data_IF_272501263044
#
_entry.id   IF_272501263044
#
_cell.length_a   1.000
_cell.length_b   1.000
_cell.length_c   1.000
_cell.angle_alpha   90.00
_cell.angle_beta   90.00
_cell.angle_gamma   90.00
#
_symmetry.space_group_name_H-M   'P 1'
#
loop_
_entity.id
_entity.type
_entity.pdbx_description
1 polymer ?
#
# COMPACT_ATOMS: atom_id res chain seq x y z
N UNK A 1 9.63 8.55 -4.62
CA UNK A 1 10.48 6.82 -4.55
C UNK A 1 10.97 7.10 -3.48
N UNK A 2 12.56 8.13 -3.82
CA UNK A 2 13.72 8.33 -3.06
C UNK A 2 13.03 8.77 -1.56
N UNK A 3 12.55 9.84 -1.67
CA UNK A 3 11.67 10.78 -0.56
C UNK A 3 11.12 9.34 0.50
N UNK A 4 9.86 8.85 -0.21
CA UNK A 4 9.25 7.79 0.70
C UNK A 4 10.21 6.28 1.35
N UNK A 5 11.12 6.26 0.49
CA UNK A 5 12.44 5.23 1.08
C UNK A 5 13.04 5.68 2.09
N UNK A 6 13.84 6.78 2.06
CA UNK A 6 15.02 7.64 3.15
C UNK A 6 13.63 7.46 3.98
N UNK A 7 12.53 8.27 3.92
CA UNK A 7 11.36 7.94 5.69
C UNK A 7 11.28 6.93 5.83
N UNK A 8 10.81 5.82 5.38
CA UNK A 8 11.17 4.59 5.53
C UNK A 8 12.42 3.98 6.65
N UNK A 9 13.76 4.27 5.96
CA UNK A 9 14.72 3.86 6.45
C UNK A 9 14.77 4.96 7.91
N UNK A 10 14.42 6.21 8.02
CA UNK A 10 14.68 6.87 8.70
C UNK A 10 13.98 6.07 10.11
N UNK A 11 12.64 5.97 9.90
CA UNK A 11 11.65 5.07 10.99
C UNK A 11 12.81 3.76 11.14
N UNK A 12 13.37 3.42 10.18
CA UNK A 12 13.73 1.87 11.39
C UNK A 12 13.35 0.98 10.43
N UNK A 13 12.54 1.51 9.27
CA UNK A 13 11.60 0.20 8.43
C UNK A 13 12.69 -0.50 7.28
N UNK A 14 12.23 -1.31 6.84
CA UNK A 14 13.11 -1.82 5.10
C UNK A 14 11.82 -1.83 4.17
N UNK A 15 11.91 -1.45 3.36
CA UNK A 15 11.16 -1.84 1.93
C UNK A 15 11.92 -2.48 1.39
N UNK A 16 10.33 -3.73 1.40
CA UNK A 16 10.57 -5.35 0.65
C UNK A 16 10.22 -4.78 -0.50
N UNK A 17 8.98 -4.25 -0.95
CA UNK A 17 8.53 -4.55 -2.02
C UNK A 17 8.09 -3.01 -2.66
N UNK A 18 7.98 -2.48 -3.97
CA UNK A 18 7.58 -1.64 -4.33
C UNK A 18 6.50 -1.58 -5.90
N UNK A 19 5.79 -0.77 -5.92
CA UNK A 19 4.79 -1.09 -6.90
C UNK A 19 3.99 0.99 -7.29
N UNK A 20 5.00 1.02 -8.13
CA UNK A 20 4.53 2.70 -8.76
C UNK A 20 3.30 2.58 -9.95
N UNK A 21 2.05 3.08 -9.78
CA UNK A 21 1.27 3.79 -10.46
C UNK A 21 1.15 4.26 -11.13
N UNK A 22 1.22 3.98 -12.26
CA UNK A 22 0.84 4.94 -13.59
C UNK A 22 -0.56 4.86 -13.95
N UNK A 23 -1.54 4.63 -13.92
CA UNK A 23 -2.77 5.31 -13.95
C UNK A 23 -3.30 7.07 -13.64
N UNK A 24 -3.91 7.95 -14.42
CA UNK A 24 -3.82 9.02 -14.40
C UNK A 24 -4.96 9.19 -13.09
N UNK A 25 -6.20 8.35 -13.44
CA UNK A 25 -6.67 8.58 -12.27
C UNK A 25 -6.72 7.46 -11.44
N UNK A 26 -6.87 7.88 -9.41
CA UNK A 26 -6.97 6.89 -8.75
C UNK A 26 -8.02 6.16 -8.59
N UNK A 27 -8.06 4.94 -8.11
CA UNK A 27 -9.59 4.19 -7.98
C UNK A 27 -10.22 5.27 -6.84
N UNK A 28 -11.25 5.30 -6.78
CA UNK A 28 -12.86 6.11 -6.10
C UNK A 28 -12.47 5.53 -4.67
N UNK A 29 -12.54 3.93 -4.66
CA UNK A 29 -12.91 3.18 -3.16
C UNK A 29 -11.81 2.81 -2.61
N UNK A 30 -10.38 2.70 -3.34
CA UNK A 30 -9.10 1.91 -2.25
C UNK A 30 -7.77 2.82 -3.16
N UNK A 31 -7.86 3.87 -3.84
CA UNK A 31 -6.64 4.79 -4.52
C UNK A 31 -6.20 4.07 -5.78
N UNK A 32 -5.48 2.68 -5.49
CA UNK A 32 -5.02 1.52 -6.26
C UNK A 32 -5.86 0.55 -6.99
N UNK A 33 -7.04 -0.01 -6.57
CA UNK A 33 -8.05 -0.84 -7.32
C UNK A 33 -8.19 -1.60 -6.52
N UNK A 34 -9.62 -2.30 -6.44
CA UNK A 34 -10.09 -3.26 -5.57
C UNK A 34 -9.18 -4.59 -5.94
N UNK A 35 -8.66 -5.28 -7.33
CA UNK A 35 -8.16 -6.15 -7.69
C UNK A 35 -6.59 -5.92 -7.43
N UNK A 36 -6.36 -4.96 -8.13
CA UNK A 36 -4.21 -4.98 -7.22
C UNK A 36 -4.19 -4.81 -6.49
N UNK A 37 -5.28 -4.00 -5.49
CA UNK A 37 -4.99 -4.58 -3.84
C UNK A 37 -4.53 -5.95 -3.56
N UNK A 38 -5.40 -6.51 -4.38
CA UNK A 38 -5.71 -7.89 -3.94
C UNK A 38 -4.38 -8.66 -4.06
N UNK A 39 -3.80 -8.18 -4.65
CA UNK A 39 -2.00 -9.04 -5.39
C UNK A 39 -1.44 -8.32 -4.82
N UNK A 40 -1.16 -7.03 -4.69
CA UNK A 40 -0.41 -6.69 -3.69
C UNK A 40 -0.34 -7.14 -1.87
N UNK A 41 -1.94 -7.65 -1.45
CA UNK A 41 -1.73 -8.23 -0.45
C UNK A 41 -0.96 -9.53 0.41
N UNK A 42 -1.53 -10.28 -1.68
CA UNK A 42 -0.87 -11.76 -1.58
C UNK A 42 0.78 -11.61 -1.77
N UNK A 43 1.38 -10.79 -2.49
CA UNK A 43 2.63 -10.50 -2.37
C UNK A 43 3.10 -10.12 -1.26
N UNK A 44 2.40 -9.66 -0.17
CA UNK A 44 3.06 -9.19 1.27
C UNK A 44 2.94 -10.20 2.13
N UNK A 45 1.66 -10.77 2.01
CA UNK A 45 1.96 -12.91 2.58
C UNK A 45 2.85 -13.42 2.61
N UNK A 46 3.35 -13.46 0.85
CA UNK A 46 4.13 -14.05 0.26
C UNK A 46 5.89 -13.91 0.64
N UNK A 47 6.07 -12.54 1.14
CA UNK A 47 7.08 -11.99 1.18
C UNK A 47 7.66 -11.94 2.59
N UNK A 48 6.57 -11.66 3.54
CA UNK A 48 6.25 -11.66 4.74
C UNK A 48 6.50 -9.83 5.71
N UNK A 49 6.10 -9.53 4.48
CA UNK A 49 5.62 -7.39 4.78
C UNK A 49 4.74 -7.29 5.51
N UNK A 50 4.76 -6.77 6.54
CA UNK A 50 3.63 -6.26 7.70
C UNK A 50 3.09 -4.93 7.70
N UNK A 51 3.69 -3.93 6.83
CA UNK A 51 3.09 -2.65 6.82
C UNK A 51 2.60 -2.64 5.14
N UNK A 52 2.16 -2.07 4.80
CA UNK A 52 1.41 -1.11 3.45
C UNK A 52 1.69 -0.07 3.59
N UNK A 53 2.62 0.80 2.96
CA UNK A 53 3.00 2.35 2.64
C UNK A 53 2.41 2.84 1.70
N UNK A 54 1.23 3.72 1.45
CA UNK A 54 0.53 4.52 0.52
C UNK A 54 1.65 5.80 0.44
N UNK A 55 2.04 6.13 -0.93
CA UNK A 55 3.52 7.39 -0.84
C UNK A 55 2.35 8.58 -1.55
N UNK A 56 1.04 8.48 -1.16
CA UNK A 56 0.20 9.41 -1.07
C UNK A 56 -0.87 9.86 0.20
N UNK A 57 -1.64 10.79 -0.34
CA UNK A 57 -3.04 11.73 0.41
C UNK A 57 -4.14 11.12 0.10
N UNK A 58 -4.76 9.76 0.91
CA UNK A 58 -5.92 9.26 0.61
C UNK A 58 -7.30 9.85 1.39
N UNK A 59 -8.42 9.90 0.77
CA UNK A 59 -9.45 10.14 1.58
C UNK A 59 -9.91 9.26 2.91
N UNK A 60 -10.42 9.79 4.14
CA UNK A 60 -10.38 8.59 5.09
C UNK A 60 -11.42 7.54 4.38
N UNK A 61 -12.71 7.24 3.70
CA UNK A 61 -13.41 6.42 2.91
C UNK A 61 -12.06 5.42 2.69
N UNK A 62 -11.03 5.81 1.76
CA UNK A 62 -10.16 4.98 1.26
C UNK A 62 -9.34 4.38 2.31
N UNK A 63 -9.13 5.04 3.28
CA UNK A 63 -8.24 4.69 4.11
C UNK A 63 -8.53 3.51 4.80
N UNK A 64 -10.84 3.52 5.27
CA UNK A 64 -11.14 2.46 5.88
C UNK A 64 -11.32 1.23 4.93
N UNK A 65 -11.16 1.55 3.55
CA UNK A 65 -11.71 0.32 2.74
C UNK A 65 -10.17 -0.46 2.32
N UNK A 66 -9.44 -0.03 2.30
CA UNK A 66 -7.73 -0.24 2.32
C UNK A 66 -7.58 -1.24 3.89
N UNK A 67 -7.61 -0.79 5.13
CA UNK A 67 -7.89 -1.45 6.22
C UNK A 67 -8.52 -2.41 6.48
N UNK A 68 -9.97 -2.31 5.85
CA UNK A 68 -11.04 -3.55 5.68
C UNK A 68 -10.58 -4.85 4.96
N UNK A 69 -9.72 -4.35 3.53
CA UNK A 69 -8.99 -5.69 2.97
C UNK A 69 -7.87 -6.10 3.85
N UNK A 70 -6.54 -5.41 4.50
CA UNK A 70 -5.71 -5.99 5.24
C UNK A 70 -6.43 -6.22 6.71
N UNK A 71 -7.44 -6.11 7.40
CA UNK A 71 -7.55 -7.37 8.37
C UNK A 71 -7.62 -8.73 7.84
N UNK A 72 -7.82 -8.98 6.96
CA UNK A 72 -8.00 -10.62 6.23
C UNK A 72 -6.44 -11.12 6.75
N UNK A 73 -5.60 -10.49 6.73
CA UNK A 73 -4.33 -11.24 6.63
C UNK A 73 -3.62 -10.70 8.04
N UNK A 74 -3.84 -9.65 9.20
CA UNK A 74 -3.49 -9.58 10.42
C UNK A 74 -4.06 -8.41 11.11
#
# INVERSE_FOLDING_TARGET
MLETENLVNTYGGVVILEHIQKKQKPDYDTYIGAGKLDDIISEMELKGANLLILGNILKASQIYKVNEKLKKIG
#
